data_IF_979720835792
#
_entry.id   IF_979720835792
#
_cell.length_a   1.000
_cell.length_b   1.000
_cell.length_c   1.000
_cell.angle_alpha   90.00
_cell.angle_beta   90.00
_cell.angle_gamma   90.00
#
_symmetry.space_group_name_H-M   'P 1'
#
loop_
_entity.id
_entity.type
_entity.pdbx_description
1 polymer ?
#
# COMPACT_ATOMS: atom_id res chain seq x y z
N UNK A 1 -1.46 -10.90 8.01
CA UNK A 1 -2.85 -11.29 7.61
C UNK A 1 -3.73 -11.77 8.21
N UNK A 2 -5.08 -11.62 8.47
CA UNK A 2 -6.12 -12.40 9.36
C UNK A 2 -6.99 -13.12 8.46
N UNK A 3 -6.94 -14.42 9.11
CA UNK A 3 -7.33 -15.70 8.42
C UNK A 3 -8.82 -15.97 9.65
N UNK A 4 -10.01 -15.90 8.90
CA UNK A 4 -10.87 -16.23 9.67
C UNK A 4 -11.62 -17.69 9.06
N UNK A 5 -11.82 -18.66 10.10
CA UNK A 5 -12.40 -20.13 10.09
C UNK A 5 -13.63 -20.62 10.06
N UNK A 6 -14.07 -21.09 8.69
CA UNK A 6 -15.13 -20.71 8.52
C UNK A 6 -15.81 -22.54 9.13
N UNK A 7 -17.35 -21.91 9.66
CA UNK A 7 -17.80 -23.43 9.56
C UNK A 7 -18.13 -24.96 9.33
N UNK A 8 -17.78 -24.92 7.72
CA UNK A 8 -17.20 -25.87 6.89
C UNK A 8 -16.22 -26.56 6.76
N UNK A 9 -14.79 -25.62 7.50
CA UNK A 9 -13.77 -26.28 8.06
C UNK A 9 -13.75 -26.91 9.41
N UNK A 10 -14.28 -26.33 10.13
CA UNK A 10 -15.10 -27.54 11.19
C UNK A 10 -15.76 -28.47 11.30
N UNK A 11 -16.63 -28.90 10.65
CA UNK A 11 -17.26 -29.82 9.87
C UNK A 11 -16.50 -31.04 9.37
N UNK A 12 -15.43 -30.63 8.49
CA UNK A 12 -14.43 -31.22 7.81
C UNK A 12 -13.67 -31.79 8.40
N UNK A 13 -13.00 -30.93 9.68
CA UNK A 13 -12.34 -31.59 10.85
C UNK A 13 -13.10 -32.69 11.64
N UNK A 14 -14.05 -32.22 12.25
CA UNK A 14 -14.94 -33.53 12.60
C UNK A 14 -15.17 -34.68 12.23
N UNK A 15 -15.39 -34.81 10.93
CA UNK A 15 -15.51 -35.88 10.15
C UNK A 15 -14.05 -36.67 9.52
N UNK A 16 -13.05 -36.22 10.21
CA UNK A 16 -11.51 -36.63 10.42
C UNK A 16 -10.72 -36.29 8.91
N UNK A 17 -11.52 -35.03 7.89
CA UNK A 17 -10.89 -34.85 6.58
C UNK A 17 -9.05 -34.52 6.87
N UNK A 18 -8.50 -35.64 6.23
CA UNK A 18 -6.81 -35.33 6.81
C UNK A 18 -5.94 -34.09 6.23
N UNK A 19 -6.38 -33.59 5.35
CA UNK A 19 -6.29 -32.64 4.80
C UNK A 19 -6.31 -31.52 4.80
N UNK A 20 -7.72 -31.57 5.89
CA UNK A 20 -8.00 -29.78 6.01
C UNK A 20 -7.21 -29.88 7.62
N UNK A 21 -7.16 -31.13 8.78
CA UNK A 21 -6.77 -31.20 10.05
C UNK A 21 -5.39 -30.65 9.77
N UNK A 22 -4.67 -31.14 8.57
CA UNK A 22 -3.03 -30.75 8.38
C UNK A 22 -3.08 -29.62 7.79
N UNK A 23 -3.81 -28.71 7.31
CA UNK A 23 -3.75 -27.29 7.06
C UNK A 23 -3.78 -26.61 8.22
N UNK A 24 -4.88 -26.63 9.24
CA UNK A 24 -5.33 -26.33 10.16
C UNK A 24 -4.12 -25.82 11.37
N UNK A 25 -3.22 -27.12 11.60
CA UNK A 25 -1.87 -27.56 12.17
C UNK A 25 -0.69 -26.56 11.74
N UNK A 26 -0.94 -26.08 10.81
CA UNK A 26 -0.06 -25.64 9.70
C UNK A 26 -0.25 -24.05 9.94
N UNK A 27 -1.65 -23.64 9.99
CA UNK A 27 -2.09 -22.37 10.37
C UNK A 27 -1.58 -21.87 11.92
N UNK A 28 -1.96 -22.79 12.94
CA UNK A 28 -1.68 -22.10 14.08
C UNK A 28 -0.41 -22.56 14.36
N UNK A 29 0.49 -23.42 13.98
CA UNK A 29 1.86 -22.86 13.91
C UNK A 29 2.64 -21.94 13.07
N UNK A 30 1.68 -20.93 12.15
CA UNK A 30 2.15 -19.83 12.08
C UNK A 30 1.24 -18.81 12.99
N UNK A 31 0.10 -18.66 13.10
CA UNK A 31 -0.63 -17.83 14.41
C UNK A 31 0.68 -17.97 15.66
N UNK A 32 1.27 -18.99 15.76
CA UNK A 32 1.70 -18.97 17.59
C UNK A 32 3.41 -18.17 16.89
N UNK A 33 3.65 -18.38 16.49
CA UNK A 33 4.69 -18.51 15.36
C UNK A 33 5.02 -16.43 15.16
N UNK A 34 3.76 -15.43 15.30
CA UNK A 34 3.16 -14.58 14.73
C UNK A 34 3.60 -13.74 13.69
N UNK A 35 2.79 -14.73 13.15
CA UNK A 35 3.07 -14.58 11.23
C UNK A 35 1.36 -14.04 10.99
N UNK A 36 0.89 -14.62 11.45
CA UNK A 36 -0.88 -14.12 11.02
C UNK A 36 -1.45 -14.04 12.20
N UNK A 37 -3.08 -13.61 12.17
CA UNK A 37 -4.48 -13.98 12.69
C UNK A 37 -5.00 -14.65 12.63
N UNK A 38 -5.46 -15.50 13.56
CA UNK A 38 -6.78 -16.30 13.10
C UNK A 38 -7.83 -15.79 14.26
N UNK A 39 -9.31 -15.80 13.27
CA UNK A 39 -9.97 -15.65 14.01
C UNK A 39 -11.55 -16.62 13.71
N UNK A 40 -12.29 -17.08 14.38
CA UNK A 40 -13.83 -17.71 14.15
C UNK A 40 -14.92 -17.79 14.81
N UNK A 41 -15.82 -18.03 14.55
CA UNK A 41 -17.04 -18.13 15.85
C UNK A 41 -16.71 -18.61 17.05
N UNK A 42 -17.10 -17.96 18.48
CA UNK A 42 -16.71 -19.10 19.08
C UNK A 42 -16.72 -20.38 19.24
N UNK A 43 -18.12 -20.51 18.81
CA UNK A 43 -18.58 -21.86 19.06
C UNK A 43 -17.87 -22.82 18.06
N UNK A 44 -17.08 -22.71 16.89
CA UNK A 44 -17.07 -23.40 16.24
C UNK A 44 -15.17 -23.55 16.84
N UNK A 45 -14.64 -22.13 17.01
CA UNK A 45 -13.49 -22.39 18.11
C UNK A 45 -13.85 -24.11 19.24
N UNK A 46 -14.48 -23.55 19.79
CA UNK A 46 -15.31 -24.93 21.10
C UNK A 46 -14.85 -26.23 20.57
N UNK A 47 -15.53 -26.58 19.45
CA UNK A 47 -16.05 -27.64 18.69
C UNK A 47 -14.31 -28.45 18.09
N UNK A 48 -13.09 -27.21 17.48
CA UNK A 48 -11.98 -27.65 17.13
C UNK A 48 -11.25 -27.94 18.26
N UNK A 49 -11.74 -27.33 19.80
CA UNK A 49 -10.77 -27.66 20.78
C UNK A 49 -11.06 -29.45 21.71
N UNK A 50 -12.45 -29.57 21.27
CA UNK A 50 -13.18 -30.51 21.40
C UNK A 50 -12.54 -31.76 20.66
N UNK A 51 -12.01 -31.86 19.58
CA UNK A 51 -11.49 -32.33 18.58
C UNK A 51 -9.98 -33.46 19.35
N UNK A 52 -9.22 -32.26 19.92
CA UNK A 52 -8.24 -32.84 21.03
C UNK A 52 -7.12 -32.66 20.62
N UNK A 53 -5.65 -33.47 20.95
CA UNK A 53 -4.70 -33.20 20.02
C UNK A 53 -3.94 -31.93 20.05
N UNK A 54 -3.36 -31.53 18.64
CA UNK A 54 -2.76 -29.92 18.03
C UNK A 54 -3.95 -29.59 18.02
N UNK A 55 -5.28 -29.37 18.26
CA UNK A 55 -6.53 -28.78 18.15
C UNK A 55 -6.92 -27.73 19.46
N UNK A 56 -6.12 -28.82 20.69
CA UNK A 56 -6.56 -28.04 21.86
C UNK A 56 -5.91 -26.46 21.80
N UNK A 57 -5.00 -26.08 21.01
CA UNK A 57 -4.51 -25.02 21.52
C UNK A 57 -4.88 -23.98 20.42
N UNK A 58 -6.39 -24.42 19.59
CA UNK A 58 -7.69 -22.98 19.59
C UNK A 58 -7.77 -22.60 21.18
N UNK A 59 -7.73 -23.25 22.03
CA UNK A 59 -7.51 -22.27 23.43
C UNK A 59 -7.06 -21.24 23.36
N UNK A 60 -5.95 -21.10 22.90
CA UNK A 60 -5.38 -19.89 22.43
C UNK A 60 -5.58 -18.52 22.16
N UNK A 61 -6.10 -19.41 20.60
CA UNK A 61 -6.72 -18.57 19.78
C UNK A 61 -8.26 -17.72 20.40
N UNK A 62 -8.65 -18.56 21.07
CA UNK A 62 -10.15 -18.04 21.49
C UNK A 62 -10.19 -17.12 22.89
N UNK A 63 -8.64 -17.21 23.44
CA UNK A 63 -7.94 -16.26 24.37
C UNK A 63 -8.00 -14.79 24.03
N UNK A 64 -7.22 -14.68 23.06
CA UNK A 64 -7.16 -13.56 22.56
C UNK A 64 -8.13 -12.86 21.34
N UNK A 65 -9.63 -13.33 21.50
CA UNK A 65 -10.86 -12.86 20.62
C UNK A 65 -11.55 -11.50 20.58
N UNK A 66 -11.77 -11.10 21.72
CA UNK A 66 -11.58 -10.53 22.16
C UNK A 66 -10.73 -8.81 21.73
N UNK A 67 -9.42 -9.01 21.91
CA UNK A 67 -8.38 -7.95 21.61
C UNK A 67 -8.82 -8.23 19.72
N UNK A 68 -9.05 -8.99 18.59
CA UNK A 68 -9.05 -8.95 18.12
C UNK A 68 -10.74 -8.90 17.15
N UNK A 69 -11.59 -8.45 17.68
CA UNK A 69 -12.60 -8.13 17.59
C UNK A 69 -12.66 -6.64 16.53
N UNK A 70 -11.55 -5.53 16.97
CA UNK A 70 -11.28 -4.26 16.86
C UNK A 70 -10.89 -4.23 15.62
N UNK A 71 -10.42 -5.55 15.27
CA UNK A 71 -9.73 -4.87 14.04
C UNK A 71 -10.03 -5.00 12.98
N UNK A 72 -11.03 -5.92 12.57
CA UNK A 72 -12.32 -5.66 11.47
C UNK A 72 -12.91 -4.19 11.17
N UNK A 73 -12.32 -3.22 11.99
CA UNK A 73 -13.09 -1.54 11.54
C UNK A 73 -11.57 -1.11 10.87
N UNK A 74 -10.03 -1.81 10.96
CA UNK A 74 -9.00 -1.03 10.82
C UNK A 74 -8.49 -1.95 9.20
N UNK A 75 -8.88 -2.85 8.76
CA UNK A 75 -8.53 -3.68 7.70
C UNK A 75 -9.55 -3.30 6.88
N UNK A 76 -8.77 -3.44 5.25
CA UNK A 76 -9.97 -3.34 4.24
C UNK A 76 -10.19 -4.52 3.43
N UNK A 77 -9.36 -5.32 3.76
CA UNK A 77 -9.33 -7.07 3.61
C UNK A 77 -9.09 -8.16 4.37
N UNK A 78 -9.30 -9.53 4.22
CA UNK A 78 -9.06 -10.44 4.48
C UNK A 78 -9.37 -11.70 4.38
N UNK A 79 -8.65 -12.98 5.08
CA UNK A 79 -9.59 -14.26 4.44
C UNK A 79 -10.06 -14.85 5.04
N UNK A 80 -11.24 -15.86 4.55
CA UNK A 80 -12.04 -16.60 5.17
C UNK A 80 -11.74 -18.23 4.03
N UNK A 81 -11.06 -18.90 4.97
CA UNK A 81 -10.71 -20.34 4.73
C UNK A 81 -12.35 -20.86 4.56
N UNK A 82 -12.55 -21.62 3.81
CA UNK A 82 -13.58 -22.31 3.50
C UNK A 82 -13.01 -24.07 3.27
N UNK A 83 -14.14 -24.76 3.60
CA UNK A 83 -13.99 -26.54 2.53
C UNK A 83 -14.83 -26.69 1.66
N UNK A 84 -15.01 -26.95 0.43
CA UNK A 84 -15.64 -26.52 -0.54
C UNK A 84 -15.97 -25.61 -0.99
N UNK A 85 -16.92 -25.40 -1.58
CA UNK A 85 -18.41 -24.00 -2.00
C UNK A 85 -19.21 -23.90 -0.53
N UNK A 86 -18.54 -24.20 0.14
CA UNK A 86 -19.27 -23.27 1.42
C UNK A 86 -20.18 -21.69 0.82
N UNK A 87 -20.91 -21.33 1.87
CA UNK A 87 -21.17 -19.78 1.58
C UNK A 87 -21.04 -19.74 3.08
N UNK A 88 -20.15 -18.45 3.43
CA UNK A 88 -20.09 -18.08 5.12
C UNK A 88 -20.94 -17.25 5.33
N UNK A 89 -20.66 -17.85 7.05
CA UNK A 89 -22.29 -17.18 7.52
C UNK A 89 -21.29 -15.63 8.33
N UNK A 90 -20.97 -14.87 7.53
CA UNK A 90 -20.68 -13.93 8.00
C UNK A 90 -21.52 -12.57 7.59
N UNK A 91 -21.37 -11.35 8.89
CA UNK A 91 -22.37 -9.51 8.37
C UNK A 91 -21.98 -9.53 6.93
N UNK A 92 -22.97 -9.13 6.42
CA UNK A 92 -22.53 -8.73 4.36
C UNK A 92 -21.52 -7.83 4.09
N UNK A 93 -21.09 -6.61 5.32
CA UNK A 93 -20.26 -5.42 5.55
C UNK A 93 -19.01 -6.52 5.69
N UNK A 94 -18.83 -7.56 6.47
CA UNK A 94 -17.43 -7.67 6.22
C UNK A 94 -17.42 -9.33 5.49
N UNK A 95 -18.44 -9.41 4.71
CA UNK A 95 -18.05 -10.25 3.35
C UNK A 95 -17.71 -9.33 2.08
N UNK A 96 -17.51 -8.53 2.02
CA UNK A 96 -17.55 -7.01 0.78
C UNK A 96 -16.02 -7.27 0.94
N UNK A 97 -15.24 -7.10 2.44
CA UNK A 97 -14.06 -7.10 2.52
C UNK A 97 -12.95 -8.75 2.93
N UNK A 98 -14.24 -9.84 2.65
CA UNK A 98 -13.43 -10.80 2.42
C UNK A 98 -12.76 -11.64 1.39
N UNK A 99 -11.70 -12.36 0.76
CA UNK A 99 -11.51 -12.69 0.14
C UNK A 99 -11.87 -14.52 0.71
N UNK A 100 -12.69 -15.61 -0.36
CA UNK A 100 -12.79 -16.45 -0.10
C UNK A 100 -11.55 -17.44 -0.30
N UNK A 101 -10.76 -18.27 -0.12
CA UNK A 101 -9.98 -19.51 -0.20
C UNK A 101 -10.35 -20.67 0.40
N UNK A 102 -9.99 -21.62 -0.20
CA UNK A 102 -9.97 -23.12 0.10
C UNK A 102 -9.28 -23.80 0.52
N UNK A 103 -9.09 -24.20 2.13
CA UNK A 103 -7.95 -24.51 2.70
C UNK A 103 -6.98 -25.38 2.06
N UNK A 104 -7.75 -26.34 1.93
CA UNK A 104 -7.00 -27.48 0.79
C UNK A 104 -6.31 -27.06 -0.75
N UNK A 105 -6.45 -25.76 -0.99
CA UNK A 105 -5.67 -25.48 -1.93
C UNK A 105 -4.15 -24.41 -1.69
N UNK A 106 -4.48 -24.24 -0.04
CA UNK A 106 -2.65 -23.70 0.20
C UNK A 106 -1.90 -24.96 -0.05
N UNK A 107 -0.92 -24.69 -0.66
CA UNK A 107 0.17 -25.31 -1.03
C UNK A 107 1.12 -25.87 0.13
N UNK A 108 1.07 -25.11 1.30
CA UNK A 108 1.80 -25.29 1.92
C UNK A 108 2.39 -24.09 3.50
N UNK A 109 2.63 -24.33 4.99
CA UNK A 109 2.88 -23.46 5.27
C UNK A 109 3.41 -21.99 4.80
N UNK A 110 4.27 -21.91 4.08
CA UNK A 110 4.94 -20.32 3.34
C UNK A 110 3.79 -19.87 2.92
N UNK A 111 2.73 -20.30 2.30
CA UNK A 111 1.85 -19.62 2.12
C UNK A 111 1.00 -18.65 2.78
N UNK A 112 0.15 -19.37 4.38
CA UNK A 112 -0.19 -18.47 5.06
C UNK A 112 0.96 -17.77 6.10
N UNK A 113 2.15 -18.18 5.81
CA UNK A 113 3.30 -17.56 6.53
C UNK A 113 3.54 -15.84 5.76
N UNK A 114 3.57 -15.76 4.91
CA UNK A 114 4.83 -14.93 3.73
C UNK A 114 3.52 -14.01 2.77
N UNK A 115 3.94 -12.39 3.12
CA UNK A 115 2.52 -11.79 2.69
C UNK A 115 3.80 -10.17 1.83
N UNK A 116 3.60 -10.41 0.60
CA UNK A 116 4.45 -9.48 -0.17
C UNK A 116 3.69 -8.49 -0.34
N UNK A 117 4.08 -7.39 -0.01
CA UNK A 117 4.50 -5.64 -0.85
C UNK A 117 5.45 -5.84 -2.13
N UNK A 118 4.24 -5.66 -2.88
CA UNK A 118 5.02 -5.41 -4.68
C UNK A 118 4.97 -4.26 -4.78
N UNK A 119 6.10 -3.58 -5.34
CA UNK A 119 6.51 -2.19 -5.87
C UNK A 119 7.16 -1.93 -6.79
N UNK A 120 7.50 -1.32 -7.37
CA UNK A 120 7.87 -0.50 -8.81
C UNK A 120 9.84 -0.74 -8.16
N UNK A 121 10.22 -0.25 -7.16
CA UNK A 121 11.45 -0.16 -6.79
C UNK A 121 11.39 -1.24 -5.29
N UNK A 122 12.13 -1.47 -4.64
CA UNK A 122 12.17 -2.04 -3.55
C UNK A 122 12.68 -0.72 -2.50
N UNK A 123 12.82 0.36 -2.76
CA UNK A 123 13.11 1.76 -2.04
C UNK A 123 11.69 2.22 -1.54
N UNK A 124 10.73 2.03 -2.75
CA UNK A 124 9.27 2.50 -2.53
C UNK A 124 8.91 2.02 -1.20
N UNK A 125 8.94 0.25 -0.95
CA UNK A 125 8.27 -0.33 0.29
C UNK A 125 8.89 0.54 1.32
N UNK A 126 10.20 0.79 1.56
CA UNK A 126 10.96 1.76 2.64
C UNK A 126 10.44 2.36 3.21
N UNK A 127 10.01 3.17 2.40
CA UNK A 127 9.24 4.20 2.45
C UNK A 127 7.13 4.01 3.33
N UNK A 128 7.03 3.36 2.49
CA UNK A 128 5.46 2.98 2.94
C UNK A 128 5.82 2.23 4.04
N UNK A 129 6.52 1.13 4.32
CA UNK A 129 6.81 0.54 5.70
C UNK A 129 6.99 1.33 6.87
N UNK A 130 7.95 2.70 6.36
CA UNK A 130 8.02 3.52 7.52
C UNK A 130 7.15 4.16 7.86
N UNK A 131 5.98 4.82 6.67
CA UNK A 131 5.15 5.25 6.87
C UNK A 131 3.82 4.66 7.95
N UNK A 132 4.18 3.45 6.78
CA UNK A 132 3.07 2.46 7.48
C UNK A 132 2.87 2.11 9.48
N UNK A 133 3.96 1.92 9.50
CA UNK A 133 4.97 2.01 10.86
C UNK A 133 4.00 2.88 11.57
N UNK A 134 4.71 4.23 11.77
CA UNK A 134 3.94 5.55 12.29
C UNK A 134 2.89 5.53 12.27
N UNK A 135 2.13 5.52 11.35
CA UNK A 135 0.18 5.41 11.60
C UNK A 135 0.02 4.50 12.14
N UNK A 136 -0.04 3.20 12.01
CA UNK A 136 -0.37 1.94 12.97
C UNK A 136 0.17 1.69 13.97
N UNK A 137 1.23 2.52 14.86
CA UNK A 137 2.15 2.36 16.12
C UNK A 137 0.78 2.66 17.11
N UNK A 138 -0.07 2.44 16.92
CA UNK A 138 -1.32 2.89 18.21
C UNK A 138 -2.17 1.28 18.17
N UNK A 139 -2.10 0.76 16.73
CA UNK A 139 -2.74 -0.41 16.47
C UNK A 139 -1.98 -1.75 16.68
N UNK A 140 -0.66 -0.91 16.63
CA UNK A 140 0.43 -2.46 16.92
C UNK A 140 0.68 -2.66 18.30
N UNK A 141 -0.10 -1.88 19.11
CA UNK A 141 0.16 -2.32 21.01
C UNK A 141 1.09 -3.33 21.21
N UNK A 142 0.49 -3.66 22.60
CA UNK A 142 1.50 -4.98 22.94
C UNK A 142 0.84 -6.46 22.37
N UNK A 143 -0.10 -6.23 21.56
CA UNK A 143 -0.29 -7.54 21.24
C UNK A 143 -0.56 -8.11 19.28
N UNK A 144 -0.18 -7.02 18.62
CA UNK A 144 0.01 -7.27 17.12
C UNK A 144 1.66 -6.67 16.63
N UNK A 145 1.47 -7.20 15.59
CA UNK A 145 2.81 -6.80 14.73
C UNK A 145 2.40 -6.57 12.76
N UNK A 146 3.53 -6.74 12.38
CA UNK A 146 3.51 -5.83 11.00
C UNK A 146 4.08 -7.50 10.34
N UNK A 147 4.01 -8.03 9.63
CA UNK A 147 5.13 -9.11 9.29
C UNK A 147 4.54 -8.65 7.41
N UNK A 148 5.34 -8.45 6.65
CA UNK A 148 5.32 -8.02 5.40
C UNK A 148 7.20 -8.68 4.57
N UNK A 149 6.98 -8.60 3.41
CA UNK A 149 8.07 -8.62 2.75
C UNK A 149 7.63 -7.59 1.73
N UNK A 150 9.10 -7.14 1.41
CA UNK A 150 9.17 -6.31 -0.05
C UNK A 150 9.35 -7.39 -1.41
N UNK A 151 8.97 -7.09 -2.39
CA UNK A 151 9.30 -7.63 -3.68
C UNK A 151 9.30 -6.44 -4.84
N UNK A 152 10.40 -7.19 -5.36
CA UNK A 152 11.11 -5.88 -6.44
C UNK A 152 10.24 -6.60 -7.87
N UNK A 153 9.05 -5.67 -8.03
CA UNK A 153 7.97 -5.58 -9.39
C UNK A 153 8.38 -5.06 -10.51
N UNK A 154 9.86 -4.42 -10.60
CA UNK A 154 10.78 -3.57 -12.14
C UNK A 154 9.84 -3.08 -12.73
N UNK A 155 9.03 -2.35 -12.60
CA UNK A 155 8.38 -1.15 -13.06
C UNK A 155 7.32 -2.13 -14.22
N UNK A 156 7.78 -2.20 -16.07
CA UNK A 156 7.30 -3.07 -16.94
C UNK A 156 7.33 -4.41 -16.72
N UNK A 157 8.14 -4.87 -16.42
CA UNK A 157 7.76 -6.42 -15.71
C UNK A 157 7.27 -7.07 -14.66
N UNK A 158 6.48 -6.04 -13.66
CA UNK A 158 6.07 -6.06 -12.40
C UNK A 158 4.99 -7.64 -12.63
N UNK A 159 4.03 -7.32 -13.46
CA UNK A 159 3.37 -8.86 -14.13
C UNK A 159 4.00 -10.37 -14.03
N UNK A 160 5.25 -10.23 -15.09
CA UNK A 160 5.68 -11.47 -15.03
C UNK A 160 6.14 -11.71 -13.37
N UNK A 161 6.92 -10.62 -12.66
CA UNK A 161 7.40 -10.70 -11.50
C UNK A 161 6.44 -10.99 -10.45
N UNK A 162 5.17 -10.54 -10.59
CA UNK A 162 3.90 -11.42 -9.73
C UNK A 162 3.03 -12.70 -9.90
N UNK A 163 2.99 -13.28 -10.84
CA UNK A 163 3.40 -14.97 -11.54
C UNK A 163 4.15 -15.53 -10.80
N UNK A 164 5.46 -15.29 -10.40
CA UNK A 164 6.27 -16.26 -9.45
C UNK A 164 5.31 -16.26 -8.22
N UNK A 165 4.99 -15.19 -7.89
CA UNK A 165 4.35 -15.01 -6.28
C UNK A 165 2.66 -15.60 -6.52
N UNK A 166 2.32 -17.27 -6.95
CA UNK A 166 1.56 -17.72 -6.88
C UNK A 166 0.95 -18.41 -5.69
N UNK A 167 -0.16 -18.04 -4.82
CA UNK A 167 -0.64 -18.55 -3.89
C UNK A 167 -0.14 -18.18 -2.97
N UNK A 168 1.08 -16.62 -2.75
CA UNK A 168 0.77 -15.42 -2.20
C UNK A 168 0.04 -14.74 -1.60
N UNK A 169 0.14 -14.09 -0.34
CA UNK A 169 -0.95 -13.06 -0.47
C UNK A 169 0.18 -12.00 -0.99
N UNK A 170 -0.18 -11.06 -1.68
CA UNK A 170 0.50 -10.14 -2.17
C UNK A 170 -0.76 -8.62 -2.47
N UNK A 171 0.05 -7.44 -2.02
CA UNK A 171 -0.40 -6.37 -2.32
C UNK A 171 0.48 -5.55 -3.44
N UNK A 172 -0.08 -5.25 -4.58
CA UNK A 172 0.58 -4.58 -5.76
C UNK A 172 0.49 -2.86 -5.10
N UNK A 173 1.64 -2.11 -5.49
CA UNK A 173 1.29 -0.65 -5.08
C UNK A 173 2.65 0.27 -6.31
N UNK A 174 1.70 0.96 -6.88
CA UNK A 174 2.48 1.59 -8.02
C UNK A 174 2.30 2.93 -8.11
N UNK A 175 3.27 3.76 -8.94
CA UNK A 175 3.02 5.43 -9.20
C UNK A 175 1.46 5.50 -10.19
N UNK A 176 0.74 6.84 -9.90
CA UNK A 176 -0.05 6.86 -10.89
C UNK A 176 0.46 7.42 -12.30
N UNK A 177 1.62 8.20 -12.15
CA UNK A 177 2.14 8.77 -13.43
C UNK A 177 1.61 10.02 -13.66
N UNK A 178 0.66 10.27 -13.10
CA UNK A 178 -0.66 11.25 -13.86
C UNK A 178 0.38 12.79 -12.97
N UNK A 179 0.19 13.36 -14.16
CA UNK A 179 0.95 15.09 -14.90
C UNK A 179 0.01 16.28 -14.48
N UNK A 180 -1.68 15.38 -14.76
CA UNK A 180 -2.87 16.41 -14.08
C UNK A 180 -3.73 15.98 -13.89
N UNK A 181 -5.15 16.13 -13.46
CA UNK A 181 -5.72 15.44 -13.20
C UNK A 181 -6.68 14.48 -14.22
N UNK A 182 -7.07 14.74 -15.08
CA UNK A 182 -7.65 14.33 -15.97
C UNK A 182 -6.35 13.29 -16.73
N UNK A 183 -5.17 13.16 -16.45
CA UNK A 183 -4.31 12.56 -17.43
C UNK A 183 -4.72 11.20 -17.15
N UNK A 184 -4.52 10.34 -18.09
CA UNK A 184 -4.85 8.80 -17.88
C UNK A 184 -3.36 8.34 -17.24
N UNK A 185 -3.79 7.35 -16.24
CA UNK A 185 -2.65 6.81 -15.19
C UNK A 185 -1.52 5.65 -16.34
N UNK A 186 -0.32 5.84 -15.64
CA UNK A 186 0.66 5.24 -16.07
C UNK A 186 0.72 3.73 -16.85
N UNK A 187 1.42 3.25 -17.85
CA UNK A 187 1.48 1.81 -18.31
C UNK A 187 1.90 0.89 -17.29
N UNK A 188 2.35 1.04 -15.97
CA UNK A 188 2.73 0.16 -15.14
C UNK A 188 1.37 -0.48 -14.53
N UNK A 189 0.50 0.96 -13.89
CA UNK A 189 -0.95 0.63 -13.19
C UNK A 189 -2.24 -0.30 -14.42
N UNK A 190 -1.62 0.26 -15.95
CA UNK A 190 -2.44 -0.43 -17.10
C UNK A 190 -1.89 -1.95 -17.23
N UNK A 191 -0.41 -2.63 -17.02
CA UNK A 191 -0.38 -3.55 -16.88
C UNK A 191 -1.03 -4.77 -16.28
N UNK A 192 -1.18 -4.01 -14.72
CA UNK A 192 -1.70 -4.71 -13.73
C UNK A 192 -3.27 -4.71 -13.61
N UNK A 193 -3.67 -3.47 -13.97
CA UNK A 193 -5.29 -4.15 -14.07
C UNK A 193 -5.82 -4.74 -15.25
N UNK A 194 -5.03 -4.96 -16.29
CA UNK A 194 -5.16 -6.21 -17.23
C UNK A 194 -5.23 -7.21 -16.68
N UNK A 195 -4.07 -7.41 -16.11
CA UNK A 195 -3.56 -8.57 -15.57
C UNK A 195 -4.86 -9.32 -14.25
N UNK A 196 -5.24 -8.28 -13.55
CA UNK A 196 -6.32 -8.35 -12.54
C UNK A 196 -7.62 -8.86 -13.24
N UNK A 197 -7.97 -8.44 -14.38
CA UNK A 197 -8.93 -8.95 -15.16
C UNK A 197 -8.94 -9.56 -15.77
N UNK A 198 -7.61 -9.99 -16.42
CA UNK A 198 -8.02 -11.31 -17.44
C UNK A 198 -7.48 -12.78 -16.75
N UNK A 199 -6.43 -12.60 -15.60
CA UNK A 199 -6.13 -13.91 -14.83
C UNK A 199 -7.32 -13.93 -13.76
N UNK A 200 -7.75 -12.97 -12.90
CA UNK A 200 -8.11 -13.29 -11.69
C UNK A 200 -7.08 -13.54 -10.76
N UNK A 201 -6.31 -13.18 -10.53
CA UNK A 201 -5.22 -13.91 -9.51
C UNK A 201 -6.03 -14.23 -7.86
N UNK A 202 -5.40 -15.31 -7.37
CA UNK A 202 -5.97 -15.35 -6.06
C UNK A 202 -5.18 -14.52 -5.12
N UNK A 203 -5.76 -14.45 -4.22
CA UNK A 203 -4.84 -13.47 -3.02
C UNK A 203 -3.89 -12.27 -3.58
N UNK A 204 -4.78 -11.37 -4.47
CA UNK A 204 -3.98 -10.16 -4.74
C UNK A 204 -4.58 -9.18 -5.18
N UNK A 205 -4.05 -8.45 -4.31
CA UNK A 205 -4.98 -7.01 -4.07
C UNK A 205 -3.91 -5.47 -5.28
N UNK A 206 -4.40 -4.95 -5.54
CA UNK A 206 -3.76 -3.53 -5.63
C UNK A 206 -3.77 -2.13 -5.52
N UNK A 207 -3.54 -1.04 -5.23
CA UNK A 207 -3.36 0.35 -5.16
C UNK A 207 -2.74 1.06 -6.11
N UNK A 208 -3.08 1.39 -6.85
CA UNK A 208 -2.71 2.87 -7.58
C UNK A 208 -2.61 4.24 -6.96
N UNK A 209 -1.27 4.38 -6.58
CA UNK A 209 -1.13 6.11 -6.04
C UNK A 209 -2.66 7.23 -6.82
N UNK A 210 -2.59 7.81 -5.45
CA UNK A 210 -3.58 9.34 -6.24
C UNK A 210 -1.92 10.58 -6.62
N UNK A 211 -1.44 10.50 -6.25
CA UNK A 211 -0.09 11.13 -6.28
C UNK A 211 0.87 10.56 -7.69
N UNK A 212 1.31 11.75 -7.84
CA UNK A 212 2.31 11.53 -9.58
C UNK A 212 3.25 10.18 -9.15
N UNK A 213 3.55 10.12 -8.30
CA UNK A 213 4.79 9.02 -7.74
C UNK A 213 5.45 9.15 -6.21
N UNK A 214 5.96 7.98 -5.86
CA UNK A 214 6.27 7.72 -4.08
C UNK A 214 6.71 9.04 -3.31
N UNK A 215 7.64 9.48 -4.48
CA UNK A 215 8.31 10.41 -3.84
C UNK A 215 7.29 11.40 -3.25
N UNK A 216 6.46 12.09 -4.02
CA UNK A 216 5.10 13.04 -3.14
C UNK A 216 4.53 12.75 -1.98
N UNK A 217 5.20 11.38 -1.47
CA UNK A 217 4.71 11.59 -0.07
C UNK A 217 5.69 11.38 0.86
N UNK A 218 7.23 11.89 0.37
CA UNK A 218 7.92 12.35 1.06
C UNK A 218 7.72 13.22 2.26
N UNK A 219 8.00 13.62 3.32
CA UNK A 219 7.47 14.78 4.62
C UNK A 219 8.42 16.06 3.75
N UNK A 220 7.49 16.76 4.21
CA UNK A 220 8.14 18.10 3.62
C UNK A 220 9.51 18.40 4.11
N UNK A 221 9.77 18.33 5.82
CA UNK A 221 10.79 18.40 6.71
C UNK A 221 11.90 17.40 6.64
N UNK A 222 11.54 16.29 5.51
CA UNK A 222 12.87 15.80 5.21
C UNK A 222 13.67 15.72 4.20
N UNK A 223 12.61 16.55 3.47
CA UNK A 223 13.08 17.00 2.07
C UNK A 223 13.67 18.05 2.30
N UNK A 224 13.67 18.92 3.28
CA UNK A 224 14.37 20.28 3.50
C UNK A 224 15.60 19.98 4.38
N UNK A 225 15.78 18.73 4.89
CA UNK A 225 17.08 18.47 5.77
C UNK A 225 18.20 17.99 4.61
N UNK A 226 17.47 17.56 3.78
CA UNK A 226 18.00 16.54 2.40
C UNK A 226 19.19 17.11 1.40
N UNK A 227 18.17 18.43 1.31
CA UNK A 227 18.30 19.49 0.46
C UNK A 227 18.50 20.96 0.33
N UNK A 228 19.19 21.05 1.78
CA UNK A 228 19.72 21.82 2.35
C UNK A 228 20.91 22.77 1.58
N UNK A 229 21.74 22.18 0.41
CA UNK A 229 22.33 23.09 -0.76
C UNK A 229 21.41 23.62 -1.72
N UNK A 230 20.23 23.52 -1.53
CA UNK A 230 19.03 23.91 -2.89
C UNK A 230 17.78 24.73 -2.13
N UNK A 231 18.56 25.44 -1.50
CA UNK A 231 17.54 26.61 -0.69
C UNK A 231 16.66 27.43 -1.52
N UNK A 232 16.87 27.58 -2.92
CA UNK A 232 16.05 27.95 -3.72
C UNK A 232 15.24 27.20 -4.03
N UNK A 233 15.21 26.11 -4.33
CA UNK A 233 14.36 24.93 -4.45
C UNK A 233 13.02 24.85 -3.84
N UNK A 234 13.57 24.66 -2.23
CA UNK A 234 12.67 25.03 -0.87
C UNK A 234 11.86 26.13 -0.51
N UNK A 235 12.75 27.08 -1.50
CA UNK A 235 11.84 28.55 -0.70
C UNK A 235 10.63 28.27 -2.13
N UNK A 236 11.00 27.94 -3.36
CA UNK A 236 9.88 27.93 -3.90
C UNK A 236 8.66 27.21 -3.80
N UNK A 237 9.37 25.64 -2.95
CA UNK A 237 8.28 24.35 -2.71
C UNK A 237 7.07 24.95 -1.36
N UNK A 238 8.10 25.82 -0.75
CA UNK A 238 7.29 26.31 0.71
C UNK A 238 5.68 27.51 0.21
N UNK A 239 6.87 28.14 -0.87
CA UNK A 239 5.12 29.11 -1.80
C UNK A 239 4.76 28.43 -1.90
N UNK A 240 4.66 26.75 -2.93
CA UNK A 240 3.67 26.59 -3.80
C UNK A 240 2.64 25.90 -2.39
N UNK A 241 3.63 25.03 -1.23
CA UNK A 241 2.69 24.60 -0.32
C UNK A 241 1.52 25.46 0.25
N UNK A 242 2.36 26.49 0.16
CA UNK A 242 1.00 27.37 0.97
C UNK A 242 0.19 28.24 0.18
N UNK A 243 0.32 27.75 -1.09
CA UNK A 243 -0.83 28.34 -2.19
C UNK A 243 -1.95 27.69 -1.86
N UNK A 244 -3.31 28.12 -2.48
CA UNK A 244 -4.51 27.48 -2.21
C UNK A 244 -4.79 26.53 -3.58
N UNK A 245 -4.08 26.70 -4.31
CA UNK A 245 -3.90 25.45 -5.36
C UNK A 245 -2.72 24.71 -5.60
N UNK A 246 -1.62 24.71 -4.14
CA UNK A 246 -0.43 24.11 -4.37
C UNK A 246 -0.96 22.78 -3.62
N UNK A 247 -1.91 22.58 -2.91
CA UNK A 247 -2.31 21.03 -2.93
C UNK A 247 -2.31 20.31 -4.26
N UNK A 248 -3.33 20.97 -4.85
CA UNK A 248 -3.58 20.00 -6.26
C UNK A 248 -2.27 20.27 -7.40
N UNK A 249 -1.36 21.33 -7.25
CA UNK A 249 0.09 20.93 -7.81
C UNK A 249 0.88 19.92 -7.60
N UNK A 250 0.86 19.80 -6.18
CA UNK A 250 1.58 18.64 -5.78
C UNK A 250 1.48 17.83 -5.72
N UNK A 251 0.13 16.84 -5.69
CA UNK A 251 -0.52 16.07 -6.44
C UNK A 251 0.31 15.25 -7.75
N UNK A 252 0.50 16.51 -8.49
CA UNK A 252 0.84 15.68 -10.22
C UNK A 252 2.40 16.51 -10.34
N UNK A 253 3.24 16.88 -9.08
CA UNK A 253 4.62 17.49 -9.44
C UNK A 253 5.07 16.32 -9.19
N UNK A 254 6.44 16.17 -10.11
CA UNK A 254 7.36 15.43 -10.35
C UNK A 254 8.27 15.82 -9.20
N UNK A 255 8.73 15.06 -8.65
CA UNK A 255 10.02 15.57 -7.38
C UNK A 255 11.07 14.88 -8.15
N UNK A 256 11.22 14.46 -9.01
CA UNK A 256 12.64 13.82 -9.75
C UNK A 256 12.75 15.27 -10.74
N UNK A 257 12.08 15.28 -11.78
CA UNK A 257 12.52 15.96 -12.58
C UNK A 257 11.85 17.25 -12.96
N UNK A 258 10.87 17.77 -11.87
CA UNK A 258 10.14 18.86 -11.67
C UNK A 258 9.15 19.13 -12.40
N UNK A 259 8.53 20.26 -12.29
CA UNK A 259 7.31 20.87 -13.60
C UNK A 259 8.23 21.11 -14.79
N UNK A 260 7.92 20.81 -16.48
CA UNK A 260 8.06 21.46 -17.56
C UNK A 260 7.29 22.13 -18.33
N UNK A 261 7.75 23.19 -19.18
CA UNK A 261 7.21 23.60 -20.31
C UNK A 261 6.13 22.42 -20.97
N UNK A 262 6.36 21.02 -21.29
CA UNK A 262 5.96 20.37 -21.78
C UNK A 262 3.91 20.11 -20.82
N UNK A 263 4.55 19.71 -19.45
CA UNK A 263 3.49 20.08 -18.38
C UNK A 263 2.36 20.90 -18.79
N UNK A 264 2.43 21.99 -19.07
CA UNK A 264 1.42 23.00 -18.79
C UNK A 264 1.20 23.33 -20.32
N UNK A 265 1.97 22.53 -21.31
CA UNK A 265 1.01 22.54 -22.56
C UNK A 265 0.13 21.41 -22.25
N UNK A 266 0.00 20.51 -22.26
CA UNK A 266 -0.43 19.42 -21.78
C UNK A 266 -2.49 19.91 -20.81
N UNK A 267 -1.73 20.53 -19.92
CA UNK A 267 -2.70 20.97 -19.30
C UNK A 267 -3.35 21.70 -19.91
N UNK A 268 -3.17 23.20 -20.93
CA UNK A 268 -3.80 23.89 -21.34
C UNK A 268 -4.63 22.81 -22.73
N UNK A 269 -4.06 22.03 -23.03
CA UNK A 269 -4.69 20.91 -24.34
C UNK A 269 -6.08 20.55 -23.49
N UNK A 270 -5.79 19.79 -22.16
CA UNK A 270 -6.69 18.74 -21.96
C UNK A 270 -7.11 19.00 -20.51
N UNK A 271 -6.71 20.06 -20.18
CA UNK A 271 -8.19 20.83 -18.95
C UNK A 271 -7.53 22.39 -18.84
N UNK A 272 -7.85 23.14 -19.68
CA UNK A 272 -7.97 24.18 -20.31
C UNK A 272 -8.57 24.76 -18.88
N UNK A 273 -9.22 24.85 -18.13
CA UNK A 273 -10.38 25.18 -17.32
C UNK A 273 -9.00 25.53 -15.51
N UNK A 274 -8.15 24.57 -15.41
CA UNK A 274 -6.79 24.78 -14.13
C UNK A 274 -6.50 25.83 -14.78
N UNK A 275 -5.68 25.84 -16.48
CA UNK A 275 -4.70 26.41 -16.94
C UNK A 275 -4.35 27.56 -15.76
N UNK A 276 -5.60 28.59 -15.59
CA UNK A 276 -5.54 29.54 -15.17
C UNK A 276 -4.71 29.67 -13.70
N UNK A 277 -5.12 29.04 -12.82
CA UNK A 277 -4.59 28.57 -11.52
C UNK A 277 -2.92 27.84 -11.77
N UNK A 278 -2.59 27.31 -12.56
CA UNK A 278 -1.05 27.28 -12.59
C UNK A 278 -0.22 28.39 -13.40
N UNK A 279 -1.00 29.05 -13.86
CA UNK A 279 -0.26 30.05 -14.44
C UNK A 279 -0.01 31.46 -13.25
N UNK A 280 -0.90 30.95 -11.66
CA UNK A 280 -1.17 32.42 -10.68
C UNK A 280 -0.21 31.95 -10.02
N UNK A 281 0.06 30.27 -9.78
CA UNK A 281 0.52 29.68 -9.01
C UNK A 281 2.47 29.53 -9.56
N UNK A 282 2.44 29.36 -10.76
CA UNK A 282 4.16 29.81 -11.65
C UNK A 282 4.64 31.42 -11.27
N UNK A 283 3.52 32.37 -11.25
CA UNK A 283 3.76 33.60 -11.44
C UNK A 283 4.17 34.00 -9.55
N UNK A 284 3.63 33.51 -8.92
CA UNK A 284 3.85 33.80 -7.09
C UNK A 284 5.22 33.40 -6.78
N UNK A 285 5.71 32.08 -7.60
CA UNK A 285 7.16 31.71 -7.40
C UNK A 285 8.14 32.33 -8.27
N UNK A 286 7.66 33.39 -9.40
CA UNK A 286 8.48 34.19 -9.44
C UNK A 286 9.16 33.81 -10.72
N UNK A 287 8.10 32.81 -11.66
CA UNK A 287 7.87 32.68 -13.32
C UNK A 287 7.25 33.66 -13.89
N UNK A 288 8.29 34.51 -14.95
CA UNK A 288 7.88 35.61 -15.20
C UNK A 288 6.54 35.20 -16.57
N UNK A 289 5.13 36.16 -16.70
CA UNK A 289 4.48 35.72 -17.77
C UNK A 289 5.30 35.25 -18.60
N UNK A 290 6.25 36.15 -19.78
CA UNK A 290 6.71 36.30 -20.63
C UNK A 290 7.54 34.60 -20.72
N UNK A 291 7.66 34.26 -19.73
CA UNK A 291 8.12 32.40 -19.64
C UNK A 291 7.02 31.70 -19.70
N UNK A 292 5.78 31.87 -19.01
CA UNK A 292 4.60 31.18 -19.02
C UNK A 292 4.26 31.35 -21.01
N UNK A 293 4.26 32.49 -21.05
CA UNK A 293 3.73 32.84 -22.83
C UNK A 293 4.57 32.11 -23.42
N UNK A 294 6.22 31.90 -23.74
CA UNK A 294 6.76 31.50 -24.25
C UNK A 294 6.61 29.69 -24.05
N UNK A 295 6.68 29.36 -23.08
CA UNK A 295 6.39 27.53 -22.54
C UNK A 295 4.77 26.72 -23.48
N UNK A 296 4.01 27.91 -23.41
CA UNK A 296 2.69 27.62 -24.17
C UNK A 296 3.09 27.49 -25.44
N UNK A 297 3.51 28.49 -26.01
CA UNK A 297 3.68 28.73 -27.41
C UNK A 297 4.95 27.90 -28.23
N UNK A 298 5.69 27.20 -27.18
CA UNK A 298 6.99 25.97 -27.45
C UNK A 298 6.13 24.71 -28.24
N UNK A 299 6.77 24.69 -29.62
CA UNK A 299 6.67 22.80 -30.18
C UNK A 299 7.50 21.97 -29.26
N UNK A 300 6.43 20.95 -28.85
CA UNK A 300 6.89 20.01 -28.11
C UNK A 300 8.35 19.75 -29.01
N UNK A 301 9.59 19.43 -28.32
CA UNK A 301 11.16 19.60 -28.06
C UNK A 301 11.82 18.56 -27.16
N UNK A 302 11.64 17.21 -27.03
CA UNK A 302 12.56 16.99 -25.54
C UNK A 302 13.78 17.64 -25.62
N UNK A 303 15.00 17.97 -26.05
CA UNK A 303 15.85 18.66 -26.05
C UNK A 303 15.60 20.07 -25.52
N UNK A 304 14.08 20.64 -25.63
CA UNK A 304 14.33 22.21 -25.11
C UNK A 304 13.15 21.96 -24.63
N UNK A 305 12.66 21.27 -23.62
CA UNK A 305 11.95 21.04 -22.82
C UNK A 305 12.09 21.22 -21.38
N UNK A 306 12.09 22.63 -21.36
CA UNK A 306 12.71 23.31 -20.11
C UNK A 306 12.42 23.19 -18.77
N UNK A 307 12.41 22.74 -17.45
CA UNK A 307 12.17 23.17 -16.05
C UNK A 307 11.42 24.78 -15.97
N UNK A 308 10.18 24.34 -15.47
CA UNK A 308 9.69 26.00 -14.67
C UNK A 308 9.69 25.78 -13.28
N UNK A 309 9.44 24.67 -12.79
CA UNK A 309 9.82 24.42 -11.43
C UNK A 309 10.65 23.25 -11.25
N UNK A 310 11.95 23.34 -11.13
CA UNK A 310 13.25 22.39 -10.75
C UNK A 310 12.46 21.47 -9.69
N UNK A 311 13.10 20.23 -10.53
CA UNK A 311 12.74 18.72 -9.19
C UNK A 311 13.90 18.79 -8.74
N UNK A 312 13.99 17.62 -7.82
CA UNK A 312 15.13 17.17 -6.86
C UNK A 312 16.30 16.17 -7.21
N UNK A 313 15.81 15.81 -8.28
CA UNK A 313 17.22 14.80 -8.53
C UNK A 313 16.65 13.03 -8.32
N UNK A 314 17.10 12.41 -9.13
CA UNK A 314 16.86 10.81 -9.06
C UNK A 314 17.00 9.96 -8.11
N UNK A 315 18.02 10.82 -6.58
CA UNK A 315 18.25 10.42 -5.47
C UNK A 315 17.53 10.87 -4.39
N UNK A 316 16.46 12.11 -4.46
CA UNK A 316 15.83 12.47 -3.68
C UNK A 316 14.92 11.35 -2.86
N UNK A 317 14.22 10.11 -2.75
CA UNK A 317 13.74 9.29 -2.33
C UNK A 317 14.68 8.14 -1.48
N UNK A 318 15.94 7.87 -2.33
CA UNK A 318 17.35 7.27 -1.38
C UNK A 318 17.57 8.25 0.12
N UNK A 319 17.49 9.94 -0.40
CA UNK A 319 18.48 10.60 0.50
C UNK A 319 17.61 10.82 1.21
N UNK A 320 16.39 10.92 1.51
CA UNK A 320 15.44 11.00 2.34
C UNK A 320 15.53 9.81 3.13
N UNK A 321 14.83 8.50 2.63
CA UNK A 321 15.58 7.19 3.41
C UNK A 321 16.27 7.24 4.15
N UNK A 322 17.68 7.45 3.45
CA UNK A 322 18.95 7.46 4.45
C UNK A 322 18.51 8.58 5.39
N UNK A 323 18.24 9.21 5.66
CA UNK A 323 17.92 10.47 6.29
C UNK A 323 16.89 9.87 7.79
N UNK A 324 15.90 9.37 7.29
CA UNK A 324 15.02 8.64 8.21
C UNK A 324 15.67 7.51 8.75
N UNK A 325 16.42 6.71 8.06
CA UNK A 325 17.12 5.68 9.16
C UNK A 325 18.34 6.32 9.72
N UNK A 326 18.51 7.15 9.61
CA UNK A 326 19.92 7.92 10.47
C UNK A 326 19.47 8.78 12.13
N UNK A 327 17.60 9.19 12.02
CA UNK A 327 17.46 9.99 12.73
C UNK A 327 16.38 9.83 13.65
N UNK A 328 16.34 9.11 14.91
CA UNK A 328 15.27 8.32 15.29
C UNK A 328 14.19 9.19 15.59
N UNK A 329 13.87 10.57 15.57
CA UNK A 329 12.78 11.45 15.60
C UNK A 329 12.18 12.14 14.41
N UNK A 330 11.96 11.19 13.59
CA UNK A 330 11.76 12.11 12.08
C UNK A 330 10.29 11.40 12.26
N UNK A 331 9.39 12.72 12.46
CA UNK A 331 8.02 12.24 12.36
C UNK A 331 7.31 12.72 11.28
N UNK A 332 6.18 11.48 10.92
CA UNK A 332 5.24 11.57 9.71
C UNK A 332 4.27 12.92 9.65
N UNK A 333 4.67 13.95 9.14
CA UNK A 333 4.29 15.27 8.88
C UNK A 333 3.36 14.70 7.57
N UNK A 334 2.04 14.53 7.78
CA UNK A 334 1.17 14.41 6.19
C UNK A 334 0.57 15.37 5.88
N UNK A 335 0.93 15.69 4.92
CA UNK A 335 -0.12 17.06 4.05
C UNK A 335 -1.03 17.18 3.92
N UNK A 336 -2.48 17.63 3.42
CA UNK A 336 -4.01 17.24 2.99
C UNK A 336 -3.72 16.47 1.45
N UNK A 337 -2.82 16.84 0.89
CA UNK A 337 -2.85 16.13 -0.59
C UNK A 337 -2.22 14.59 -0.60
N UNK A 338 -1.39 13.93 0.93
CA UNK A 338 -0.61 12.97 1.05
C UNK A 338 -1.89 12.05 1.94
N UNK A 339 -3.32 12.63 2.47
CA UNK A 339 -3.83 11.79 3.27
C UNK A 339 -4.25 10.76 2.64
N UNK A 340 -4.79 11.23 1.84
CA UNK A 340 -5.86 9.67 1.08
C UNK A 340 -5.03 8.29 0.93
N UNK A 341 -3.13 8.77 0.37
CA UNK A 341 -2.83 7.78 -0.47
C UNK A 341 -2.46 6.95 1.32
N UNK A 342 -1.88 8.18 2.14
CA UNK A 342 -1.39 7.26 3.17
C UNK A 342 -2.33 6.62 4.48
N UNK A 343 -3.55 7.16 4.35
CA UNK A 343 -4.20 6.54 4.67
C UNK A 343 -4.49 4.42 3.70
N UNK A 344 -4.91 5.10 2.70
CA UNK A 344 -4.86 3.91 1.83
C UNK A 344 -3.53 2.70 2.18
N UNK A 345 -2.64 3.28 1.60
CA UNK A 345 -1.25 2.00 1.93
C UNK A 345 -1.66 1.55 3.09
N UNK A 346 -1.28 2.76 4.09
CA UNK A 346 -1.67 2.25 5.34
C UNK A 346 -2.50 1.09 6.16
N UNK A 347 -3.79 1.32 5.48
CA UNK A 347 -4.69 0.48 6.30
C UNK A 347 -4.51 -1.29 4.96
N UNK A 348 -3.93 -1.08 3.86
CA UNK A 348 -4.15 -2.07 2.78
C UNK A 348 -2.63 -3.04 3.74
N UNK A 349 -1.58 -2.11 3.60
CA UNK A 349 -0.63 -2.94 4.08
C UNK A 349 -0.77 -3.62 5.93
N UNK A 350 -1.34 -2.78 6.62
CA UNK A 350 -1.67 -3.27 7.80
C UNK A 350 -2.93 -4.62 7.44
N UNK A 351 -3.62 -4.68 6.63
CA UNK A 351 -4.83 -5.69 6.11
C UNK A 351 -3.77 -7.17 5.57
N UNK A 352 -3.08 -6.41 4.60
CA UNK A 352 -2.27 -7.86 3.99
C UNK A 352 -1.17 -8.27 5.28
N UNK A 353 -0.19 -7.77 6.37
CA UNK A 353 0.46 -8.34 7.13
C UNK A 353 0.11 -7.97 8.57
N UNK A 354 -1.09 -7.68 9.00
CA UNK A 354 -1.34 -7.54 10.44
C UNK A 354 -1.07 -9.21 10.74
N UNK A 355 -0.46 -9.15 11.97
CA UNK A 355 0.08 -10.05 12.70
C UNK A 355 0.11 -10.23 14.25
N UNK A 356 -0.21 -11.61 15.23
CA UNK A 356 -0.15 -11.50 16.35
C UNK A 356 1.25 -11.56 16.58
N UNK A 357 2.09 -10.76 18.09
CA UNK A 357 3.04 -10.77 18.65
C UNK A 357 3.65 -12.57 18.90
N UNK A 358 4.24 -12.61 18.46
CA UNK A 358 4.83 -14.28 19.08
C UNK A 358 4.35 -14.66 20.41
N UNK A 359 3.99 -15.26 21.36
CA UNK A 359 4.23 -15.40 22.40
C UNK A 359 5.74 -15.93 23.09
N UNK A 360 6.05 -15.19 23.93
CA UNK A 360 7.58 -15.39 24.92
C UNK A 360 7.03 -16.89 25.06
N UNK A 361 7.75 -17.70 24.85
CA UNK A 361 7.60 -19.38 26.19
C UNK A 361 8.88 -18.16 27.63
#
# INVERSE_FOLDING_TARGET
MLYYIDSSIVEAAEKQNNSVVQRLDELLYCWKRGLCILDSRRQNLDRLIALGGSMKDFSAVKAVKQGIHNIYSDIDFFIVLTNGNANPQLDADLLKKAALLEITSVSGVFNFAINFVVCENVRDYDLYKWGTDSLVKALKDNIFNLNIMPYNGGGSTIVDSVRHLNGFNKLLITDSDKKYASCPKGSTDSLIQQYIRSERPDLCWSYTLIVHEVENLLPFEVIENVTSTVRYKIKKLNIIKDDAFGNTFLIYFDFKNGFRCSHLRLIRKNENTSLGDYKKLLSSIGISEDRIKKALKMKYDKNTDNELVCGFGDSILADCLTYISSHDNVNLNILDYQKEDWGNISRKIWSLGCAMKPKRN
#
